data_IF_810075650688
#
_entry.id   IF_810075650688
#
_cell.length_a   1.000
_cell.length_b   1.000
_cell.length_c   1.000
_cell.angle_alpha   90.00
_cell.angle_beta   90.00
_cell.angle_gamma   90.00
#
_symmetry.space_group_name_H-M   'P 1'
#
loop_
_entity.id
_entity.type
_entity.pdbx_description
1 polymer ?
#
# COMPACT_ATOMS: atom_id res chain seq x y z
N UNK A 1 20.44 17.87 49.27
CA UNK A 1 20.43 17.96 47.98
C UNK A 1 21.46 17.34 47.33
N UNK A 2 21.86 16.29 46.72
CA UNK A 2 22.89 15.68 45.98
C UNK A 2 22.73 16.16 44.26
N UNK A 3 23.37 16.33 43.83
CA UNK A 3 23.32 16.72 42.30
C UNK A 3 22.93 15.51 41.88
N UNK A 4 22.09 15.15 40.81
CA UNK A 4 21.88 14.35 40.06
C UNK A 4 22.50 14.37 38.63
N UNK A 5 23.72 13.74 38.22
CA UNK A 5 24.81 13.92 37.19
C UNK A 5 24.04 13.20 35.75
N UNK A 6 23.70 14.36 35.33
CA UNK A 6 23.51 14.43 33.62
C UNK A 6 24.82 13.54 33.23
N UNK A 7 24.75 12.09 33.63
CA UNK A 7 25.42 11.18 32.12
C UNK A 7 24.55 9.71 31.89
N UNK A 8 23.60 9.52 32.17
CA UNK A 8 22.77 8.37 31.36
C UNK A 8 21.61 8.37 30.25
N UNK A 9 22.09 9.51 29.98
CA UNK A 9 20.41 10.07 28.90
C UNK A 9 22.12 9.95 26.89
N UNK A 10 22.80 9.70 27.02
CA UNK A 10 23.41 9.65 25.83
C UNK A 10 23.54 8.43 25.05
N UNK A 11 22.87 7.48 25.46
CA UNK A 11 23.02 5.98 24.86
C UNK A 11 21.76 5.47 24.13
N UNK A 12 21.12 6.34 24.17
CA UNK A 12 19.87 5.44 23.41
C UNK A 12 18.56 6.47 22.38
N UNK A 13 19.83 7.01 21.63
CA UNK A 13 19.66 7.84 20.47
C UNK A 13 19.26 6.98 19.11
N UNK A 14 20.06 5.48 18.98
CA UNK A 14 19.76 4.57 17.50
C UNK A 14 18.28 3.85 17.40
N UNK A 15 17.72 4.07 16.70
CA UNK A 15 16.81 2.90 16.33
C UNK A 15 17.64 1.60 16.44
N UNK A 16 17.13 0.91 17.77
CA UNK A 16 17.36 -0.33 18.29
C UNK A 16 17.84 -1.27 17.02
N UNK A 17 19.34 -1.90 16.90
CA UNK A 17 19.90 -2.19 15.72
C UNK A 17 18.72 -3.83 15.64
N UNK A 18 17.92 -3.57 14.90
CA UNK A 18 17.20 -4.98 13.79
C UNK A 18 17.53 -5.07 12.93
N UNK A 19 18.81 -5.23 12.46
CA UNK A 19 19.47 -5.22 11.64
C UNK A 19 19.25 -6.55 10.95
N UNK A 20 18.71 -6.91 9.79
CA UNK A 20 19.06 -7.86 9.05
C UNK A 20 20.24 -7.87 8.70
N UNK A 21 21.50 -8.85 8.73
CA UNK A 21 22.56 -8.90 8.38
C UNK A 21 22.70 -8.49 6.86
N UNK A 22 22.03 -8.73 6.28
CA UNK A 22 22.02 -8.70 4.67
C UNK A 22 21.76 -7.05 4.13
N UNK A 23 21.34 -6.34 4.93
CA UNK A 23 21.59 -4.87 4.52
C UNK A 23 22.47 -4.12 4.42
N UNK A 24 23.76 -4.77 4.89
CA UNK A 24 24.73 -4.15 4.31
C UNK A 24 25.68 -4.63 3.11
N UNK A 25 24.25 -5.56 2.02
CA UNK A 25 24.69 -6.15 1.46
C UNK A 25 24.50 -4.99 0.36
N UNK A 26 23.35 -4.04 0.80
CA UNK A 26 22.96 -3.00 -0.64
C UNK A 26 24.44 -2.38 -0.86
N UNK A 27 25.39 -1.58 -0.02
CA UNK A 27 26.81 -1.54 -0.46
C UNK A 27 27.46 -2.24 -1.50
N UNK A 28 27.43 -3.50 -1.64
CA UNK A 28 28.23 -4.37 -2.34
C UNK A 28 27.41 -4.14 -3.69
N UNK A 29 25.77 -4.32 -3.81
CA UNK A 29 24.60 -3.95 -4.76
C UNK A 29 25.18 -3.18 -5.61
N UNK A 30 25.38 -1.29 -4.96
CA UNK A 30 25.52 -0.17 -5.29
C UNK A 30 27.03 -0.04 -5.73
N UNK A 31 27.94 -1.09 -5.75
CA UNK A 31 29.13 -1.01 -6.15
C UNK A 31 28.75 -0.90 -8.02
N UNK A 32 29.78 0.52 -8.82
CA UNK A 32 29.59 0.59 -9.82
C UNK A 32 28.40 0.90 -10.19
N UNK A 33 27.24 1.47 -9.33
CA UNK A 33 26.33 1.85 -9.89
C UNK A 33 26.02 3.36 -10.70
N UNK A 34 25.72 3.83 -11.49
CA UNK A 34 25.89 4.78 -12.54
C UNK A 34 24.25 5.19 -12.37
N UNK A 35 23.71 4.93 -13.08
CA UNK A 35 21.61 5.45 -12.73
C UNK A 35 21.26 3.93 -12.55
N UNK A 36 20.11 4.69 -11.24
CA UNK A 36 19.00 3.66 -10.64
C UNK A 36 17.63 3.64 -11.20
N UNK A 37 17.02 2.64 -11.41
CA UNK A 37 15.45 3.15 -11.32
C UNK A 37 14.67 2.65 -10.66
N UNK A 38 14.19 3.56 -9.73
CA UNK A 38 13.18 2.86 -8.37
C UNK A 38 11.69 2.81 -9.21
N UNK A 39 11.08 1.78 -10.17
CA UNK A 39 9.53 1.50 -10.38
C UNK A 39 8.66 1.84 -9.03
N UNK A 40 7.41 2.26 -9.09
CA UNK A 40 6.30 2.10 -8.71
C UNK A 40 5.63 0.57 -9.37
N UNK A 41 4.77 0.30 -8.43
CA UNK A 41 3.77 -1.14 -8.73
C UNK A 41 2.67 -0.56 -9.56
N UNK A 42 2.28 -0.99 -10.13
CA UNK A 42 0.55 -0.36 -10.77
C UNK A 42 -0.69 -0.50 -9.71
N UNK A 43 -1.20 1.21 -9.69
CA UNK A 43 -2.00 1.25 -8.94
C UNK A 43 -1.02 2.08 -7.27
N UNK A 44 -0.30 2.76 -7.54
CA UNK A 44 1.02 2.48 -6.54
C UNK A 44 0.04 3.69 -4.84
N UNK A 45 0.19 2.69 -4.07
CA UNK A 45 -0.15 3.51 -2.72
C UNK A 45 0.99 3.86 -2.03
N UNK A 46 0.78 4.47 -0.72
CA UNK A 46 1.34 5.05 -0.21
C UNK A 46 2.77 4.75 0.42
N UNK A 47 2.93 3.17 0.60
CA UNK A 47 4.39 2.62 1.23
C UNK A 47 4.95 2.83 0.21
N UNK A 48 4.38 2.30 -1.25
CA UNK A 48 5.46 2.04 -2.41
C UNK A 48 6.17 3.49 -3.01
N UNK A 49 5.37 4.51 -2.77
CA UNK A 49 5.57 5.84 -2.92
C UNK A 49 6.63 6.40 -1.85
N UNK A 50 6.50 5.70 -1.28
CA UNK A 50 7.15 6.82 0.35
C UNK A 50 8.52 5.98 0.42
N UNK A 51 8.45 4.51 0.11
CA UNK A 51 9.55 3.63 0.53
C UNK A 51 10.61 4.23 -0.60
N UNK A 52 10.18 4.51 -2.12
CA UNK A 52 10.79 4.55 -3.27
C UNK A 52 11.83 5.90 -3.07
N UNK A 53 10.88 7.14 -2.71
CA UNK A 53 11.09 8.52 -2.50
C UNK A 53 12.09 8.60 -1.84
N UNK A 54 11.58 8.14 -0.32
CA UNK A 54 12.71 8.05 0.74
C UNK A 54 13.91 7.75 0.36
N UNK A 55 14.36 6.15 -0.26
CA UNK A 55 15.59 5.78 -0.75
C UNK A 55 15.85 6.53 -1.83
N UNK A 56 15.04 7.13 -2.74
CA UNK A 56 15.97 7.74 -4.15
C UNK A 56 16.56 9.04 -3.66
N UNK A 57 15.77 9.64 -2.48
CA UNK A 57 16.53 11.03 -1.83
C UNK A 57 17.84 10.70 -1.41
N UNK A 58 18.20 9.66 -0.50
CA UNK A 58 18.89 9.08 0.13
C UNK A 58 20.07 8.44 -0.64
N UNK A 59 19.91 7.87 -1.77
CA UNK A 59 20.71 7.86 -2.93
C UNK A 59 21.22 9.05 -3.37
N UNK A 60 20.73 9.65 -3.67
CA UNK A 60 21.04 11.12 -4.44
C UNK A 60 21.90 12.10 -3.48
N UNK A 61 21.51 11.88 -2.30
CA UNK A 61 22.25 12.77 -1.42
C UNK A 61 23.69 12.21 -1.43
N UNK A 62 24.01 10.87 -1.56
CA UNK A 62 25.21 9.93 -1.43
C UNK A 62 25.89 9.79 -3.24
N UNK A 63 24.95 10.96 -3.97
CA UNK A 63 25.84 11.26 -5.16
C UNK A 63 25.32 9.98 -6.51
N UNK A 64 24.19 9.16 -5.98
CA UNK A 64 23.45 8.38 -6.70
C UNK A 64 22.58 8.78 -8.04
N UNK A 65 22.92 8.83 -8.90
CA UNK A 65 21.91 8.97 -10.00
C UNK A 65 20.50 8.17 -10.14
N UNK A 66 19.74 8.40 -9.05
CA UNK A 66 18.20 7.85 -8.63
C UNK A 66 17.14 8.41 -9.10
N UNK A 67 16.59 7.71 -9.84
CA UNK A 67 14.84 8.12 -10.64
C UNK A 67 13.69 7.28 -10.01
N UNK A 68 12.98 7.76 -9.34
CA UNK A 68 11.53 7.16 -9.39
C UNK A 68 10.73 7.48 -10.79
N UNK A 69 10.27 6.27 -10.77
CA UNK A 69 9.39 6.03 -11.81
C UNK A 69 7.89 4.93 -11.78
N UNK A 70 7.02 5.83 -12.17
CA UNK A 70 5.61 4.93 -12.17
C UNK A 70 4.95 4.76 -13.61
N UNK A 71 4.40 3.40 -13.89
CA UNK A 71 3.43 3.18 -14.99
C UNK A 71 2.06 4.05 -15.76
N UNK A 72 1.90 4.52 -13.99
CA UNK A 72 0.69 4.93 -13.55
C UNK A 72 0.67 6.61 -13.33
N UNK A 73 -0.65 7.12 -13.13
CA UNK A 73 -0.72 8.48 -12.63
C UNK A 73 -0.48 8.13 -10.97
N UNK A 74 -0.11 8.71 -10.41
CA UNK A 74 0.07 9.38 -8.42
C UNK A 74 -1.24 9.27 -8.38
N UNK A 75 -2.12 8.43 -7.10
CA UNK A 75 -3.15 8.86 -6.60
C UNK A 75 -3.37 10.52 -6.46
N UNK A 76 -4.56 10.53 -6.22
CA UNK A 76 -4.52 11.97 -5.58
C UNK A 76 -4.56 12.68 -4.50
N UNK A 77 -5.17 11.59 -3.64
CA UNK A 77 -4.19 11.81 -1.77
C UNK A 77 -2.97 11.84 -1.83
N UNK A 78 -2.26 11.25 -2.58
CA UNK A 78 -0.65 11.19 -2.15
C UNK A 78 0.26 12.73 -2.86
N UNK A 79 -0.57 13.20 -3.68
CA UNK A 79 -0.29 14.83 -5.27
C UNK A 79 0.46 15.81 -3.66
N UNK A 80 -1.09 16.19 -2.54
CA UNK A 80 -0.61 17.12 -1.63
C UNK A 80 0.84 16.49 -0.63
N UNK A 81 1.21 15.78 -0.88
CA UNK A 81 2.65 15.62 -0.26
C UNK A 81 3.53 14.79 -1.19
N UNK A 82 3.74 14.75 -2.44
CA UNK A 82 4.82 14.74 -3.50
C UNK A 82 5.11 15.90 -4.34
N UNK A 83 5.96 16.46 -4.47
CA UNK A 83 6.45 17.46 -5.49
C UNK A 83 6.21 16.14 -6.51
N UNK A 84 5.59 17.26 -8.06
CA UNK A 84 5.68 16.82 -9.04
C UNK A 84 6.70 15.98 -10.12
N UNK A 85 7.81 16.66 -9.53
CA UNK A 85 9.13 16.42 -10.22
C UNK A 85 9.89 15.45 -9.89
N UNK A 86 9.12 15.09 -8.33
CA UNK A 86 10.07 13.88 -7.65
C UNK A 86 9.65 12.50 -8.47
N UNK A 87 8.67 12.02 -9.09
CA UNK A 87 8.47 10.77 -9.80
C UNK A 87 8.21 11.28 -11.49
N UNK A 88 8.70 10.40 -12.62
CA UNK A 88 9.22 10.23 -13.84
C UNK A 88 7.53 9.83 -14.00
N UNK A 89 6.26 10.08 -14.72
CA UNK A 89 5.17 9.23 -15.73
C UNK A 89 5.88 8.18 -16.51
N UNK A 90 6.00 7.16 -16.66
CA UNK A 90 6.38 6.47 -17.99
C UNK A 90 7.26 5.14 -17.59
N UNK A 91 6.99 4.65 -18.49
CA UNK A 91 7.91 3.08 -18.48
C UNK A 91 9.56 3.38 -18.37
N UNK A 92 9.95 4.68 -18.76
CA UNK A 92 11.14 4.47 -19.50
C UNK A 92 11.60 6.44 -19.43
N UNK A 93 11.94 6.37 -18.06
CA UNK A 93 13.01 7.62 -17.62
C UNK A 93 14.02 8.13 -19.04
N UNK A 94 14.20 9.69 -19.21
CA UNK A 94 15.07 10.08 -20.34
C UNK A 94 16.23 9.76 -19.77
N UNK A 95 17.57 9.96 -20.58
CA UNK A 95 18.61 9.96 -20.47
C UNK A 95 19.23 8.21 -20.34
N UNK A 96 20.62 8.84 -19.74
CA UNK A 96 21.06 7.52 -19.73
C UNK A 96 20.34 5.58 -19.38
N UNK A 97 20.00 4.61 -20.00
CA UNK A 97 19.70 3.27 -19.25
C UNK A 97 20.38 3.09 -17.80
N UNK A 98 19.15 2.61 -17.00
CA UNK A 98 19.87 2.13 -16.42
C UNK A 98 21.02 1.27 -15.86
N UNK A 99 22.13 1.14 -14.43
CA UNK A 99 22.76 0.14 -14.52
C UNK A 99 21.79 -1.18 -13.38
N UNK A 100 21.36 -0.55 -12.19
CA UNK A 100 20.47 -1.20 -11.11
C UNK A 100 19.16 -0.49 -11.37
N UNK A 101 18.69 -1.18 -10.81
CA UNK A 101 17.13 -1.46 -10.51
C UNK A 101 16.55 -1.89 -9.01
N UNK A 102 16.12 -0.81 -8.34
CA UNK A 102 15.42 -1.13 -7.13
C UNK A 102 13.99 -1.39 -7.00
N UNK A 103 13.65 -2.60 -6.76
CA UNK A 103 11.94 -2.95 -6.59
C UNK A 103 11.69 -2.94 -4.87
N UNK A 104 10.89 -1.81 -4.72
CA UNK A 104 10.37 -1.71 -3.29
C UNK A 104 9.15 -1.93 -3.02
N UNK A 105 8.72 -2.60 -2.45
CA UNK A 105 7.18 -2.79 -2.13
C UNK A 105 6.67 -3.57 -3.19
N UNK A 106 7.50 -4.43 -4.21
CA UNK A 106 7.28 -5.35 -5.13
C UNK A 106 7.41 -6.48 -4.89
N UNK A 107 6.60 -7.52 -4.49
CA UNK A 107 6.33 -8.90 -4.55
C UNK A 107 6.43 -9.79 -6.00
N UNK A 108 5.96 -9.13 -7.16
CA UNK A 108 6.34 -9.93 -8.56
C UNK A 108 6.80 -8.90 -9.20
N UNK A 109 7.97 -8.75 -10.43
CA UNK A 109 8.05 -7.69 -11.12
C UNK A 109 6.99 -7.30 -11.95
N UNK A 110 6.30 -8.78 -12.39
CA UNK A 110 5.13 -7.98 -13.02
C UNK A 110 4.05 -7.09 -12.89
N UNK A 111 4.29 -6.55 -11.22
CA UNK A 111 3.20 -5.38 -11.09
C UNK A 111 3.76 -4.13 -11.19
N UNK A 112 4.45 -3.69 -12.05
CA UNK A 112 5.47 -2.64 -12.61
C UNK A 112 4.78 -2.81 -13.44
N UNK A 113 3.83 -3.26 -14.28
CA UNK A 113 3.14 -3.52 -15.28
C UNK A 113 3.80 -3.03 -16.43
N UNK A 114 3.87 -1.21 -17.24
CA UNK A 114 4.52 -0.94 -18.33
C UNK A 114 5.78 -1.31 -18.39
N UNK A 115 6.40 -0.99 -17.22
CA UNK A 115 7.91 -1.24 -16.82
C UNK A 115 8.50 -2.47 -16.63
N UNK A 116 7.75 -3.13 -16.29
CA UNK A 116 8.04 -4.54 -16.31
C UNK A 116 8.15 -4.74 -18.28
N UNK A 117 7.31 -4.88 -18.62
CA UNK A 117 6.49 -4.82 -20.19
C UNK A 117 8.33 -4.44 -21.06
N UNK A 118 8.21 -3.32 -20.65
CA UNK A 118 9.56 -2.45 -20.83
C UNK A 118 10.96 -3.14 -20.88
N UNK A 119 11.07 -3.19 -19.61
CA UNK A 119 12.78 -3.77 -19.06
C UNK A 119 12.72 -5.58 -19.02
N UNK A 120 11.52 -6.44 -19.77
CA UNK A 120 11.34 -7.93 -19.51
C UNK A 120 12.68 -8.60 -19.39
N UNK A 121 13.93 -8.13 -20.34
CA UNK A 121 15.28 -8.49 -20.59
C UNK A 121 15.59 -8.79 -19.18
N UNK A 122 15.98 -7.64 -18.55
CA UNK A 122 16.42 -7.43 -17.16
C UNK A 122 16.19 -8.95 -16.07
N UNK A 123 14.41 -8.44 -16.41
CA UNK A 123 13.83 -9.59 -15.13
C UNK A 123 14.10 -10.85 -15.42
N UNK A 124 14.59 -11.66 -16.31
CA UNK A 124 14.49 -12.60 -17.24
C UNK A 124 16.14 -13.30 -17.41
N UNK A 125 17.19 -12.03 -16.68
CA UNK A 125 18.26 -12.72 -16.37
C UNK A 125 19.20 -12.56 -17.72
N UNK A 126 18.63 -11.40 -18.88
CA UNK A 126 19.43 -11.56 -19.99
C UNK A 126 19.57 -10.17 -19.85
N UNK A 127 19.96 -9.44 -18.65
CA UNK A 127 20.90 -8.35 -19.03
C UNK A 127 22.09 -8.39 -18.03
N UNK A 128 22.69 -7.29 -18.15
CA UNK A 128 24.04 -7.04 -17.03
C UNK A 128 23.33 -5.72 -15.60
N UNK A 129 21.81 -5.24 -16.03
CA UNK A 129 21.48 -4.29 -15.13
C UNK A 129 21.04 -5.46 -13.74
N UNK A 130 21.73 -4.95 -12.36
CA UNK A 130 21.50 -5.74 -11.52
C UNK A 130 20.27 -5.12 -10.58
N UNK A 131 19.60 -6.06 -9.97
CA UNK A 131 18.55 -5.99 -9.33
C UNK A 131 18.21 -5.94 -7.83
N UNK A 132 17.85 -5.21 -7.02
CA UNK A 132 17.35 -5.14 -5.74
C UNK A 132 16.21 -5.14 -5.71
N UNK A 133 14.93 -6.31 -4.77
CA UNK A 133 14.48 -6.41 -4.26
C UNK A 133 14.03 -6.57 -2.70
N UNK A 134 13.69 -5.40 -2.09
CA UNK A 134 13.44 -5.34 -0.64
C UNK A 134 11.77 -4.73 -0.65
N UNK A 135 11.29 -5.81 0.39
CA UNK A 135 9.52 -6.22 0.35
C UNK A 135 9.44 -6.25 1.77
N UNK A 136 7.80 -6.34 1.77
CA UNK A 136 7.73 -7.17 3.21
C UNK A 136 6.46 -8.39 2.74
N UNK A 137 5.94 -8.47 1.38
CA UNK A 137 5.13 -9.67 1.21
C UNK A 137 5.20 -11.12 1.36
N UNK A 138 4.34 -11.51 1.98
CA UNK A 138 4.77 -13.14 2.08
C UNK A 138 4.54 -13.59 1.21
N UNK A 139 4.17 -13.20 0.17
CA UNK A 139 4.14 -13.84 -1.24
C UNK A 139 4.65 -13.32 -2.06
N UNK A 140 5.93 -12.57 -1.96
CA UNK A 140 7.07 -12.29 -2.58
C UNK A 140 7.85 -13.97 -3.63
N UNK A 141 7.74 -13.13 -4.77
CA UNK A 141 8.02 -14.64 -5.77
C UNK A 141 9.79 -14.36 -5.78
N UNK A 142 10.59 -14.07 -5.24
CA UNK A 142 11.75 -13.87 -4.75
C UNK A 142 12.75 -13.73 -6.09
N UNK A 143 12.83 -12.74 -6.32
CA UNK A 143 13.58 -12.01 -7.22
C UNK A 143 14.49 -11.35 -7.88
N UNK A 144 15.39 -10.87 -8.68
CA UNK A 144 16.21 -9.64 -8.07
C UNK A 144 17.86 -10.70 -7.85
N UNK A 145 19.35 -9.65 -7.76
CA UNK A 145 20.19 -10.32 -7.13
C UNK A 145 20.30 -10.25 -5.87
N UNK A 146 19.81 -9.08 -5.15
CA UNK A 146 19.90 -8.91 -4.03
C UNK A 146 18.32 -8.62 -3.67
N UNK A 147 17.85 -9.51 -2.72
CA UNK A 147 16.89 -10.13 -1.89
C UNK A 147 17.00 -9.54 -0.72
N UNK A 148 15.32 -8.64 -0.10
CA UNK A 148 16.17 -8.14 1.28
C UNK A 148 14.48 -8.03 1.76
N UNK A 149 14.01 -9.13 2.68
CA UNK A 149 12.48 -9.65 2.64
C UNK A 149 12.11 -9.67 4.13
N UNK A 150 11.19 -8.85 4.81
CA UNK A 150 11.02 -8.74 5.98
C UNK A 150 9.92 -8.86 6.24
N UNK A 151 9.01 -10.10 6.44
CA UNK A 151 7.45 -10.46 6.31
C UNK A 151 6.66 -9.96 7.47
N UNK A 152 7.68 -9.76 8.49
CA UNK A 152 7.37 -8.98 10.04
C UNK A 152 7.43 -7.57 9.85
N UNK A 153 7.84 -6.59 8.92
CA UNK A 153 7.64 -5.40 8.80
C UNK A 153 6.17 -4.74 8.52
N UNK A 154 6.30 -3.57 9.06
CA UNK A 154 4.71 -2.97 8.71
C UNK A 154 4.42 -2.95 7.63
N UNK A 155 5.97 -2.47 6.85
CA UNK A 155 5.85 -1.41 6.01
C UNK A 155 7.52 -1.72 5.21
N UNK A 156 6.93 -1.36 4.07
CA UNK A 156 8.69 -1.44 3.06
C UNK A 156 9.15 -0.23 3.34
N UNK A 157 8.65 0.99 4.06
CA UNK A 157 8.91 2.32 4.57
C UNK A 157 10.08 1.89 5.95
N UNK A 158 9.46 0.97 6.55
CA UNK A 158 9.68 0.86 7.78
C UNK A 158 11.52 0.02 7.36
N UNK A 159 11.49 -1.01 6.61
CA UNK A 159 12.68 -1.12 6.44
C UNK A 159 13.70 -0.17 5.85
N UNK A 160 13.35 0.85 4.93
CA UNK A 160 13.77 1.72 4.51
C UNK A 160 14.65 2.51 5.62
N UNK A 161 13.94 3.03 7.21
CA UNK A 161 14.06 3.35 7.72
C UNK A 161 15.54 2.87 8.47
N UNK A 162 15.27 1.18 8.71
CA UNK A 162 15.98 0.90 9.38
C UNK A 162 17.60 0.74 8.36
N UNK A 163 17.59 0.49 6.91
CA UNK A 163 18.58 0.27 5.96
C UNK A 163 19.36 1.46 5.96
N UNK A 164 18.98 2.52 6.45
CA UNK A 164 19.43 3.94 6.30
C UNK A 164 20.15 4.20 7.63
N UNK A 165 19.60 3.55 8.40
CA UNK A 165 20.11 3.78 10.37
C UNK A 165 21.47 3.07 9.77
N UNK A 166 21.59 2.10 9.08
CA UNK A 166 22.45 1.06 9.24
C UNK A 166 23.48 0.75 8.62
N UNK A 167 23.23 1.53 7.35
CA UNK A 167 24.22 2.47 6.08
C UNK A 167 24.93 3.79 7.07
N UNK A 168 23.91 3.89 8.31
CA UNK A 168 24.63 5.31 9.01
C UNK A 168 24.45 6.42 7.81
N UNK A 169 23.28 6.30 7.11
CA UNK A 169 23.36 7.33 5.90
C UNK A 169 21.96 8.32 6.68
N UNK A 170 22.27 9.67 6.53
CA UNK A 170 21.07 10.56 7.20
C UNK A 170 19.98 10.91 6.70
N UNK A 171 18.87 11.18 7.42
CA UNK A 171 17.51 11.04 7.42
C UNK A 171 17.28 12.80 7.65
N UNK A 172 16.83 13.34 6.67
CA UNK A 172 16.02 14.20 6.50
C UNK A 172 14.45 14.37 6.93
N UNK A 173 14.16 15.44 6.74
CA UNK A 173 12.31 16.09 7.21
C UNK A 173 11.64 15.44 6.12
N UNK A 174 12.30 15.61 4.81
CA UNK A 174 11.85 15.03 3.69
C UNK A 174 11.92 13.16 3.82
N UNK A 175 12.76 12.30 3.72
CA UNK A 175 13.15 11.52 4.10
C UNK A 175 12.36 10.57 5.10
N UNK A 176 11.98 11.46 5.90
CA UNK A 176 11.12 11.13 6.80
C UNK A 176 9.82 11.19 7.11
N UNK A 177 9.21 12.36 6.07
CA UNK A 177 7.91 12.36 5.87
C UNK A 177 7.53 11.47 5.34
N UNK A 178 8.44 10.90 3.79
CA UNK A 178 8.19 9.90 3.00
C UNK A 178 8.36 8.67 3.50
N UNK A 179 9.10 8.19 4.91
CA UNK A 179 8.79 7.23 5.48
C UNK A 179 7.54 6.58 6.55
N UNK A 180 7.54 8.17 7.10
CA UNK A 180 6.04 8.64 7.82
C UNK A 180 4.67 7.92 6.85
N UNK A 181 4.64 8.55 5.66
CA UNK A 181 3.48 8.23 4.45
C UNK A 181 3.74 6.82 4.26
N UNK A 182 4.80 6.13 3.75
CA UNK A 182 4.47 4.47 3.56
C UNK A 182 3.94 3.88 5.16
N UNK A 183 4.72 3.87 6.44
CA UNK A 183 3.75 3.35 7.57
C UNK A 183 2.75 3.85 7.86
N UNK A 184 2.34 5.40 7.60
CA UNK A 184 0.50 5.29 8.01
C UNK A 184 -0.19 4.66 7.10
N UNK A 185 -0.32 4.80 5.87
CA UNK A 185 -0.85 4.01 4.52
C UNK A 185 -0.65 2.60 4.52
N UNK A 186 -0.02 1.52 5.06
CA UNK A 186 -0.21 0.37 5.18
C UNK A 186 -0.11 -0.13 6.87
N UNK A 187 -0.24 0.33 7.70
CA UNK A 187 -0.83 0.33 9.16
C UNK A 187 -2.70 1.19 9.21
N UNK A 188 -2.70 1.66 8.18
CA UNK A 188 -4.19 2.62 8.13
C UNK A 188 -3.63 3.32 9.71
N UNK A 189 -2.73 4.13 9.50
CA UNK A 189 -2.46 5.04 11.14
C UNK A 189 -2.29 4.09 11.99
N UNK A 190 -1.27 3.00 12.15
CA UNK A 190 -0.96 2.47 13.30
C UNK A 190 -2.54 1.51 13.73
N UNK A 191 -3.17 1.04 13.12
CA UNK A 191 -4.49 0.34 13.51
C UNK A 191 -4.92 -1.33 13.15
N UNK A 192 -3.60 -1.17 12.35
CA UNK A 192 -3.33 -2.43 11.83
C UNK A 192 -2.95 -3.70 12.55
N UNK A 193 -2.83 -5.04 12.74
CA UNK A 193 -2.06 -6.20 13.39
C UNK A 193 -0.49 -6.18 13.08
N UNK A 194 0.11 -5.58 12.10
CA UNK A 194 1.33 -5.62 11.50
C UNK A 194 1.81 -4.46 12.13
N UNK A 195 1.70 -3.39 12.84
CA UNK A 195 1.75 -2.21 13.94
C UNK A 195 2.86 -2.87 15.05
N UNK A 196 4.07 -2.79 14.89
CA UNK A 196 4.70 -3.58 15.90
C UNK A 196 5.53 -2.34 16.82
N UNK A 197 6.21 -2.79 17.96
CA UNK A 197 7.26 -1.50 18.71
C UNK A 197 7.74 -1.16 17.97
N UNK A 198 8.77 -2.26 16.62
CA UNK A 198 9.59 -1.26 15.84
C UNK A 198 8.85 -0.44 15.02
N UNK A 199 7.51 -0.80 14.39
CA UNK A 199 7.24 0.15 13.55
C UNK A 199 6.72 1.67 14.05
N UNK A 200 6.19 1.88 16.05
CA UNK A 200 6.08 2.99 16.79
C UNK A 200 7.51 3.35 17.14
N UNK A 201 8.52 3.04 17.38
CA UNK A 201 10.17 3.53 17.28
C UNK A 201 10.70 4.07 15.69
N UNK A 202 10.32 3.67 14.91
CA UNK A 202 10.46 3.75 13.94
C UNK A 202 9.58 5.46 13.36
N UNK A 203 8.43 5.24 13.35
CA UNK A 203 7.77 7.03 13.39
C UNK A 203 8.15 7.82 14.17
N UNK A 204 8.33 7.46 15.63
CA UNK A 204 8.96 8.29 16.59
C UNK A 204 10.17 8.72 16.33
N UNK A 205 11.34 7.88 15.93
CA UNK A 205 12.25 8.76 15.17
C UNK A 205 12.19 9.28 13.80
N UNK A 206 11.54 9.51 13.02
CA UNK A 206 11.23 9.96 11.84
C UNK A 206 10.30 11.31 12.35
N UNK A 207 9.91 11.39 12.95
CA UNK A 207 9.22 12.97 13.72
C UNK A 207 10.45 13.49 14.58
N UNK A 208 11.19 13.06 14.84
CA UNK A 208 12.55 13.47 15.69
C UNK A 208 13.29 14.21 14.45
N UNK A 209 13.61 13.52 13.29
CA UNK A 209 14.29 14.04 12.06
C UNK A 209 13.32 15.31 11.02
N UNK A 210 11.95 15.44 12.01
CA UNK A 210 11.40 16.55 11.53
C UNK A 210 10.24 16.32 10.26
N UNK A 211 10.40 14.60 10.49
CA UNK A 211 8.68 14.47 9.54
C UNK A 211 7.64 14.64 10.96
N UNK A 212 6.81 15.21 9.66
CA UNK A 212 5.19 15.97 10.39
C UNK A 212 4.42 14.62 10.64
N UNK A 213 4.36 13.82 11.35
CA UNK A 213 2.95 12.80 11.32
C UNK A 213 1.61 13.14 10.78
N UNK A 214 1.12 14.37 11.37
CA UNK A 214 -0.10 14.92 11.90
C UNK A 214 -0.48 15.23 10.36
N UNK A 215 0.82 16.42 9.54
CA UNK A 215 0.45 16.70 8.11
C UNK A 215 0.24 15.32 7.02
N UNK A 216 0.98 14.07 7.67
CA UNK A 216 0.62 13.00 6.81
C UNK A 216 -0.44 12.52 6.82
N UNK A 217 -1.28 12.49 8.39
CA UNK A 217 -1.94 11.85 8.34
C UNK A 217 -3.42 12.40 8.35
N UNK A 218 -3.58 13.68 8.34
CA UNK A 218 -4.32 14.97 7.67
C UNK A 218 -4.64 14.67 5.61
N UNK A 219 -3.40 14.16 5.32
CA UNK A 219 -3.43 15.09 4.11
C UNK A 219 -4.22 13.29 3.48
N UNK A 220 -3.89 12.49 4.03
CA UNK A 220 -4.30 10.87 3.70
C UNK A 220 -5.94 10.87 3.68
N UNK A 221 -6.18 10.52 5.35
CA UNK A 221 -7.15 10.10 6.07
C UNK A 221 -8.32 11.53 5.88
N UNK A 222 -8.10 12.29 6.15
CA UNK A 222 -9.14 13.52 6.74
C UNK A 222 -9.35 14.33 5.43
N UNK A 223 -8.28 14.80 4.04
CA UNK A 223 -8.91 15.51 3.08
C UNK A 223 -9.78 14.56 2.05
N UNK A 224 -10.45 14.76 1.93
CA UNK A 224 -12.06 14.32 1.30
C UNK A 224 -13.04 15.39 0.65
N UNK A 225 -13.12 15.20 -0.68
CA UNK A 225 -13.71 16.26 -1.54
C UNK A 225 -15.11 16.54 -1.09
N UNK A 226 -16.15 17.23 -1.14
CA UNK A 226 -17.70 17.39 -0.53
C UNK A 226 -18.37 16.19 -1.84
N UNK A 227 -17.93 16.45 -2.60
CA UNK A 227 -18.70 14.98 -3.66
C UNK A 227 -18.60 13.75 -3.14
N UNK A 228 -17.26 13.57 -2.09
CA UNK A 228 -17.25 12.54 -1.40
C UNK A 228 -17.92 11.77 -0.32
N UNK A 229 -18.57 13.05 0.86
CA UNK A 229 -19.48 12.70 1.40
C UNK A 229 -20.42 13.12 1.26
N UNK A 230 -21.22 13.95 0.46
CA UNK A 230 -22.55 13.52 -0.75
C UNK A 230 -22.76 12.09 -0.89
N UNK A 231 -21.94 11.38 -2.34
CA UNK A 231 -22.16 10.16 -2.15
C UNK A 231 -21.86 9.14 -1.08
N UNK A 232 -21.35 9.44 -0.14
CA UNK A 232 -21.15 8.38 1.18
C UNK A 232 -22.59 8.37 1.46
N UNK A 233 -23.14 9.61 1.67
CA UNK A 233 -24.56 9.99 2.36
C UNK A 233 -25.39 8.76 2.14
N UNK A 234 -25.53 8.95 0.27
CA UNK A 234 -26.60 8.54 -0.45
C UNK A 234 -25.98 7.05 -0.34
N UNK A 235 -25.20 6.42 -0.11
CA UNK A 235 -24.27 5.22 -0.43
C UNK A 235 -25.03 4.72 1.11
N UNK A 236 -24.32 5.55 2.15
CA UNK A 236 -24.73 4.77 3.89
C UNK A 236 -26.66 4.89 4.23
N UNK A 237 -27.37 5.71 3.29
CA UNK A 237 -28.98 6.14 3.20
C UNK A 237 -29.56 4.70 2.60
N UNK A 238 -28.25 3.67 1.86
CA UNK A 238 -28.81 2.66 1.38
C UNK A 238 -28.87 1.17 1.83
N UNK A 239 -27.69 1.47 2.51
CA UNK A 239 -27.10 0.21 3.57
C UNK A 239 -28.08 -0.64 3.61
N UNK A 240 -27.75 -2.39 3.12
CA UNK A 240 -28.92 -3.08 3.00
C UNK A 240 -28.28 -4.78 3.93
N UNK A 241 -28.94 -5.51 4.81
CA UNK A 241 -28.41 -6.55 5.27
C UNK A 241 -28.59 -7.51 4.23
N UNK A 242 -28.17 -8.73 4.08
CA UNK A 242 -28.47 -10.29 3.43
C UNK A 242 -27.67 -11.01 4.24
N UNK A 243 -27.85 -12.57 3.68
CA UNK A 243 -27.25 -13.95 3.74
C UNK A 243 -27.81 -13.90 5.96
N UNK A 244 -29.33 -13.66 5.96
CA UNK A 244 -29.91 -13.74 7.66
C UNK A 244 -28.89 -12.67 8.10
N UNK A 245 -28.56 -11.60 7.77
CA UNK A 245 -27.49 -10.25 8.25
C UNK A 245 -26.64 -10.68 8.90
N UNK A 246 -25.77 -11.52 7.79
CA UNK A 246 -24.18 -11.90 8.15
C UNK A 246 -23.59 -11.35 7.17
N UNK A 247 -24.30 -10.88 6.05
CA UNK A 247 -23.45 -9.28 4.97
C UNK A 247 -24.45 -8.05 4.81
N UNK A 248 -23.63 -7.55 5.43
CA UNK A 248 -24.02 -6.12 4.82
C UNK A 248 -23.45 -5.47 3.61
N UNK A 249 -24.23 -4.99 2.84
CA UNK A 249 -23.71 -4.38 1.49
C UNK A 249 -24.50 -2.71 0.97
N UNK A 250 -23.85 -2.50 0.53
CA UNK A 250 -24.24 -1.38 -0.21
C UNK A 250 -24.24 -1.36 -1.68
N UNK A 251 -25.17 -0.83 -2.52
CA UNK A 251 -25.03 -1.07 -3.90
C UNK A 251 -25.13 0.11 -4.73
N UNK A 252 -24.26 0.67 -5.58
CA UNK A 252 -23.81 1.96 -6.12
C UNK A 252 -24.17 2.32 -7.61
N UNK A 253 -25.07 2.61 -7.97
CA UNK A 253 -25.27 2.86 -9.01
C UNK A 253 -24.36 4.05 -9.80
N UNK A 254 -25.13 4.22 -11.56
CA UNK A 254 -23.97 5.46 -11.98
C UNK A 254 -24.33 6.88 -11.42
N UNK A 255 -26.32 6.71 -10.94
CA UNK A 255 -26.72 7.71 -10.88
C UNK A 255 -26.37 8.03 -9.76
N UNK A 256 -25.87 7.69 -8.73
CA UNK A 256 -25.54 8.28 -7.18
C UNK A 256 -23.93 8.98 -7.68
N UNK A 257 -23.31 8.13 -8.38
CA UNK A 257 -22.27 8.92 -8.71
C UNK A 257 -22.30 10.40 -9.45
N UNK A 258 -23.03 10.50 -10.31
CA UNK A 258 -23.75 11.48 -10.94
C UNK A 258 -23.98 12.25 -9.97
N UNK A 259 -25.25 12.08 -9.15
CA UNK A 259 -26.22 13.22 -8.49
C UNK A 259 -25.18 13.74 -7.48
N UNK A 260 -23.96 13.30 -7.12
CA UNK A 260 -23.02 13.50 -6.02
C UNK A 260 -21.69 14.21 -6.94
N UNK A 261 -21.66 14.48 -7.74
CA UNK A 261 -20.53 14.83 -8.94
C UNK A 261 -19.00 14.52 -8.40
N UNK A 262 -19.25 12.71 -7.89
CA UNK A 262 -17.87 12.54 -7.65
C UNK A 262 -17.40 11.14 -8.16
N UNK A 263 -16.09 11.10 -8.40
CA UNK A 263 -15.77 10.46 -9.54
C UNK A 263 -15.85 8.51 -8.57
N UNK A 264 -15.35 7.61 -9.54
CA UNK A 264 -15.22 6.37 -8.87
C UNK A 264 -14.35 6.04 -8.02
N UNK A 265 -13.26 6.53 -7.68
CA UNK A 265 -11.78 6.40 -6.73
C UNK A 265 -12.72 6.88 -5.67
N UNK A 266 -13.63 8.22 -5.69
CA UNK A 266 -14.39 8.64 -4.40
C UNK A 266 -14.96 7.04 -2.95
N UNK A 267 -15.23 6.34 -3.38
CA UNK A 267 -15.75 5.06 -2.95
C UNK A 267 -14.59 4.28 -2.28
N UNK A 268 -13.30 4.55 -2.50
CA UNK A 268 -12.37 4.26 -1.74
C UNK A 268 -12.50 4.52 -0.10
N UNK A 269 -12.48 3.39 0.46
CA UNK A 269 -12.76 3.35 2.45
C UNK A 269 -14.14 2.92 2.52
N UNK A 270 -14.90 2.81 1.54
CA UNK A 270 -16.76 2.79 2.02
C UNK A 270 -16.65 1.41 2.46
N UNK A 271 -16.05 0.43 1.81
CA UNK A 271 -15.97 -1.29 1.96
C UNK A 271 -15.22 -1.29 3.56
N UNK A 272 -14.58 -0.66 3.32
CA UNK A 272 -13.93 -0.78 4.92
C UNK A 272 -14.25 -0.39 6.17
N UNK A 273 -15.21 1.00 5.72
CA UNK A 273 -15.67 1.78 6.63
C UNK A 273 -17.14 0.76 7.13
N UNK A 274 -17.86 -0.01 6.22
CA UNK A 274 -18.90 -1.25 6.65
C UNK A 274 -17.96 -2.22 7.48
N UNK A 275 -17.50 -2.89 7.03
CA UNK A 275 -16.33 -3.85 7.59
C UNK A 275 -16.85 -3.49 9.74
N UNK A 276 -16.42 -2.33 9.69
CA UNK A 276 -16.79 -2.19 11.57
C UNK A 276 -17.36 -2.54 11.23
N UNK A 277 -18.82 -2.46 11.17
CA UNK A 277 -19.61 -3.03 11.90
C UNK A 277 -19.66 -4.81 12.36
N UNK A 278 -19.92 -4.91 13.61
CA UNK A 278 -19.57 -6.12 14.54
C UNK A 278 -21.01 -6.85 15.04
N UNK A 279 -20.50 -7.92 15.02
CA UNK A 279 -22.04 -8.56 15.63
C UNK A 279 -22.25 -10.03 14.98
N UNK A 280 -23.40 -9.88 14.54
CA UNK A 280 -23.80 -11.03 13.12
C UNK A 280 -22.99 -10.40 11.87
N UNK A 281 -22.75 -9.48 11.43
CA UNK A 281 -22.37 -9.07 10.25
C UNK A 281 -20.98 -9.91 10.67
N UNK A 282 -20.28 -10.16 9.53
CA UNK A 282 -19.26 -11.19 8.87
C UNK A 282 -18.61 -10.96 7.72
N UNK A 283 -19.35 -10.28 6.84
CA UNK A 283 -18.73 -9.77 5.57
C UNK A 283 -19.61 -8.20 5.19
N UNK A 284 -18.91 -7.52 4.75
CA UNK A 284 -19.17 -6.26 4.02
C UNK A 284 -18.56 -5.65 2.43
N UNK A 285 -19.48 -5.73 1.80
CA UNK A 285 -19.16 -5.76 0.40
C UNK A 285 -20.19 -4.25 0.16
N UNK A 286 -19.28 -3.50 -1.16
CA UNK A 286 -19.76 -2.47 -2.17
C UNK A 286 -20.08 -3.11 -3.40
N UNK A 287 -21.18 -2.84 -3.81
CA UNK A 287 -21.33 -3.46 -5.45
C UNK A 287 -21.22 -2.31 -6.00
N UNK A 288 -20.68 -1.84 -7.05
CA UNK A 288 -20.53 -0.82 -8.29
C UNK A 288 -20.73 -0.92 -9.30
N UNK A 289 -21.71 -0.95 -9.78
CA UNK A 289 -22.26 -0.74 -11.66
C UNK A 289 -21.62 -0.13 -12.37
N UNK A 290 -21.38 -1.09 -13.53
CA UNK A 290 -20.13 -0.19 -14.52
C UNK A 290 -21.36 -0.01 -15.51
N UNK A 291 -20.99 0.70 -16.63
CA UNK A 291 -21.62 1.39 -18.07
C UNK A 291 -21.59 -0.36 -18.63
N UNK A 292 -20.54 -1.16 -18.23
CA UNK A 292 -20.47 -2.35 -19.51
C UNK A 292 -21.29 -3.47 -19.35
N UNK A 293 -22.48 -3.49 -17.83
CA UNK A 293 -23.66 -4.08 -17.78
C UNK A 293 -22.73 -5.31 -16.61
N UNK A 294 -21.56 -4.80 -16.30
CA UNK A 294 -21.13 -5.98 -15.04
C UNK A 294 -21.20 -4.59 -13.52
N UNK A 295 -20.67 -5.70 -12.25
CA UNK A 295 -21.00 -4.77 -11.37
C UNK A 295 -19.87 -5.56 -10.77
N UNK A 296 -18.78 -4.65 -10.44
CA UNK A 296 -17.61 -4.15 -9.77
C UNK A 296 -17.71 -4.27 -7.95
N UNK A 297 -17.37 -5.55 -6.99
CA UNK A 297 -17.45 -6.10 -5.94
C UNK A 297 -16.39 -5.22 -5.01
N UNK A 298 -16.02 -4.85 -4.43
CA UNK A 298 -15.10 -4.61 -3.28
C UNK A 298 -15.46 -5.29 -2.06
N UNK A 299 -14.93 -6.34 -1.68
CA UNK A 299 -15.13 -7.26 -0.33
C UNK A 299 -14.35 -6.88 1.17
N UNK A 300 -14.54 -6.79 1.88
CA UNK A 300 -13.92 -7.34 3.37
C UNK A 300 -14.27 -7.98 4.37
N UNK A 301 -13.77 -8.80 5.42
CA UNK A 301 -14.33 -9.41 6.05
C UNK A 301 -14.04 -8.89 7.41
N UNK A 302 -14.84 -8.95 8.31
CA UNK A 302 -13.92 -9.74 9.91
C UNK A 302 -13.04 -10.60 10.46
N UNK A 303 -12.09 -10.31 11.37
CA UNK A 303 -11.13 -11.44 11.14
C UNK A 303 -11.79 -13.08 11.75
N UNK A 304 -11.00 -14.11 10.62
CA UNK A 304 -11.46 -15.68 10.71
C UNK A 304 -12.44 -15.93 9.48
N UNK A 305 -12.67 -14.84 8.60
CA UNK A 305 -13.16 -15.17 7.56
C UNK A 305 -13.06 -14.79 6.44
N UNK A 306 -12.55 -15.87 5.34
CA UNK A 306 -11.78 -15.40 4.23
C UNK A 306 -12.62 -15.21 3.09
N UNK A 307 -13.09 -13.44 2.54
CA UNK A 307 -13.71 -13.31 1.31
C UNK A 307 -13.07 -13.96 0.06
N UNK A 308 -11.68 -13.97 -0.26
CA UNK A 308 -10.80 -14.59 -1.13
C UNK A 308 -11.74 -15.66 -1.77
N UNK A 309 -12.13 -16.17 -1.06
CA UNK A 309 -13.70 -17.72 -1.53
C UNK A 309 -14.65 -17.08 -2.25
N UNK A 310 -15.17 -16.34 -1.81
CA UNK A 310 -16.10 -15.94 -2.38
C UNK A 310 -16.33 -15.02 -3.74
N UNK A 311 -14.78 -14.05 -3.81
CA UNK A 311 -14.75 -13.58 -4.91
C UNK A 311 -13.67 -14.23 -6.07
N UNK A 312 -13.30 -15.82 -5.71
CA UNK A 312 -13.12 -16.52 -6.64
C UNK A 312 -14.12 -17.42 -7.28
N UNK A 313 -15.28 -17.79 -6.81
CA UNK A 313 -16.80 -17.91 -7.31
C UNK A 313 -16.63 -17.23 -8.78
N UNK A 314 -16.67 -15.97 -9.09
CA UNK A 314 -16.78 -14.74 -10.08
C UNK A 314 -15.29 -14.53 -10.77
N UNK A 315 -14.57 -15.09 -10.72
CA UNK A 315 -13.24 -15.61 -11.64
C UNK A 315 -12.08 -14.18 -10.71
N UNK A 316 -12.80 -13.32 -9.56
CA UNK A 316 -11.89 -12.89 -8.76
C UNK A 316 -11.06 -13.39 -7.73
N UNK A 317 -10.19 -12.35 -6.74
CA UNK A 317 -9.19 -13.36 -5.85
C UNK A 317 -9.24 -11.79 -4.62
N UNK A 318 -8.26 -11.77 -3.78
CA UNK A 318 -7.22 -10.94 -2.80
C UNK A 318 -7.23 -11.55 -1.62
N UNK A 319 -7.34 -11.04 -1.05
CA UNK A 319 -6.14 -11.47 0.81
C UNK A 319 -7.78 -12.23 1.23
N UNK A 320 -7.67 -13.26 2.52
CA UNK A 320 -8.34 -13.54 2.76
C UNK A 320 -9.47 -12.68 3.66
N UNK A 321 -8.90 -11.25 4.10
CA UNK A 321 -9.95 -10.06 4.97
C UNK A 321 -10.04 -9.06 2.92
N UNK A 322 -9.72 -9.14 2.59
CA UNK A 322 -9.87 -8.45 1.63
C UNK A 322 -9.65 -8.69 0.10
N UNK A 323 -11.12 -8.79 -0.88
CA UNK A 323 -10.87 -9.62 -2.15
C UNK A 323 -12.18 -8.45 -2.65
N UNK A 324 -11.69 -9.34 -4.02
CA UNK A 324 -12.84 -7.94 -5.10
C UNK A 324 -13.00 -8.83 -6.35
N UNK A 325 -14.29 -8.81 -6.94
CA UNK A 325 -14.51 -9.64 -8.31
C UNK A 325 -14.96 -8.70 -9.19
N UNK A 326 -15.53 -9.02 -10.25
CA UNK A 326 -16.65 -8.67 -10.89
C UNK A 326 -17.83 -9.37 -11.35
N UNK A 327 -19.00 -9.41 -11.24
CA UNK A 327 -20.35 -10.00 -11.30
C UNK A 327 -20.59 -9.58 -13.23
N UNK A 328 -20.74 -10.45 -14.47
CA UNK A 328 -21.50 -10.10 -14.96
C UNK A 328 -23.29 -10.27 -15.03
N UNK A 329 -23.36 -8.77 -14.20
CA UNK A 329 -25.11 -8.24 -14.03
C UNK A 329 -25.12 -7.49 -13.47
N UNK A 330 -26.04 -6.79 -13.76
CA UNK A 330 -26.11 -5.30 -12.63
C UNK A 330 -27.75 -5.19 -11.89
N UNK A 331 -28.24 -4.44 -11.15
CA UNK A 331 -29.03 -4.38 -10.20
C UNK A 331 -29.43 -5.23 -9.12
N UNK A 332 -30.53 -5.36 -9.02
CA UNK A 332 -30.63 -7.05 -7.62
C UNK A 332 -30.38 -8.01 -8.25
N UNK A 333 -30.07 -8.60 -9.66
CA UNK A 333 -29.79 -9.74 -10.23
C UNK A 333 -28.28 -9.66 -9.71
N UNK A 334 -27.13 -8.78 -10.07
CA UNK A 334 -25.95 -8.51 -9.52
C UNK A 334 -25.86 -9.03 -7.88
N UNK A 335 -26.84 -8.58 -7.18
CA UNK A 335 -26.83 -8.63 -5.49
C UNK A 335 -27.26 -9.72 -5.23
N UNK A 336 -27.86 -10.31 -5.91
CA UNK A 336 -28.84 -11.88 -5.82
C UNK A 336 -27.70 -12.70 -5.57
N UNK A 337 -26.57 -12.89 -6.94
CA UNK A 337 -25.92 -13.31 -7.13
C UNK A 337 -24.42 -13.34 -6.09
N UNK A 338 -24.52 -12.23 -5.74
CA UNK A 338 -23.24 -12.01 -5.08
C UNK A 338 -23.66 -12.15 -3.55
N UNK A 339 -24.54 -12.19 -2.85
CA UNK A 339 -25.39 -12.85 -1.88
C UNK A 339 -25.91 -13.93 -1.22
N UNK A 340 -25.92 -15.09 -2.86
CA UNK A 340 -25.96 -16.36 -2.59
C UNK A 340 -24.64 -17.08 -2.63
N UNK A 341 -23.27 -16.81 -3.74
CA UNK A 341 -22.51 -16.67 -3.04
C UNK A 341 -21.36 -16.70 -1.73
N UNK A 342 -21.86 -15.18 -1.51
CA UNK A 342 -21.30 -14.88 0.07
C UNK A 342 -21.93 -15.57 1.30
N UNK A 343 -23.09 -16.20 1.38
CA UNK A 343 -24.37 -16.89 1.73
C UNK A 343 -23.51 -18.68 1.90
N UNK A 344 -23.42 -19.11 0.75
CA UNK A 344 -22.91 -20.57 0.83
C UNK A 344 -20.89 -20.51 1.45
N UNK A 345 -20.64 -19.53 0.75
CA UNK A 345 -18.88 -19.54 1.60
C UNK A 345 -19.05 -19.26 2.78
N UNK A 346 -20.11 -18.78 3.50
CA UNK A 346 -20.22 -18.33 4.87
C UNK A 346 -20.13 -19.28 5.73
N UNK A 347 -21.33 -20.23 4.89
CA UNK A 347 -21.67 -21.81 5.43
C UNK A 347 -20.60 -22.77 5.67
N UNK A 348 -19.67 -22.57 4.47
CA UNK A 348 -19.06 -23.61 4.08
C UNK A 348 -17.55 -23.44 5.10
N UNK A 349 -17.69 -21.88 5.54
CA UNK A 349 -16.11 -21.34 6.46
C UNK A 349 -17.06 -22.22 8.57
N UNK A 350 -18.14 -22.24 8.85
CA UNK A 350 -18.88 -22.86 9.30
C UNK A 350 -18.85 -21.49 10.25
N UNK A 351 -19.22 -20.20 9.67
CA UNK A 351 -19.63 -18.87 9.95
C UNK A 351 -21.00 -19.14 10.86
N UNK A 352 -21.39 -18.75 12.33
CA UNK A 352 -22.68 -19.13 12.73
C UNK A 352 -23.69 -18.10 11.78
N UNK A 353 -24.85 -18.37 11.98
CA UNK A 353 -26.06 -17.64 11.57
C UNK A 353 -26.58 -16.28 12.45
#
# INVERSE_FOLDING_TARGET
LGALSMSDHEQDERVPAWTLPEYTRVTEWLEGAGRIWLPLHVGPDGDCIGSNLAFARALKAHGYDAVVTSSDPIPAMYQPLIPPEEIFIGDRPPGPPATHIACLDISDPKRTGGFYRANEAVFNGQSSVRVLNLDHHATNVRFGDLQLLDVNAAACAEQIAVLLNDLGWPVDAEIARYILLGLVTDTLGFRTPSTSTRTLRVAAHMMERGGDLFDVVDKVFNTRPLSTIMLWSKALASVSLGADGRVIYIHITPQMLKAAGAKEEELEGLSSYLSTVRGKVKVAAVLKEGQDGTTRVSIRSNPGIDVASIAKRFGGGGHPQAAGATISAVGEEADRLFLEAAAASLDEQGAEK
#
